data_IF_501378475642
#
_entry.id   IF_501378475642
#
_cell.length_a   1.000
_cell.length_b   1.000
_cell.length_c   1.000
_cell.angle_alpha   90.00
_cell.angle_beta   90.00
_cell.angle_gamma   90.00
#
_symmetry.space_group_name_H-M   'P 1'
#
loop_
_entity.id
_entity.type
_entity.pdbx_description
1 polymer ?
#
# COMPACT_ATOMS: atom_id res chain seq x y z
N UNK A 1 -0.81 -3.23 -29.21
CA UNK A 1 -0.13 -1.85 -27.79
C UNK A 1 0.47 -0.82 -28.93
N UNK A 2 -0.03 0.50 -28.89
CA UNK A 2 0.26 1.62 -29.17
C UNK A 2 2.14 2.26 -28.84
N UNK A 3 3.34 1.80 -29.17
CA UNK A 3 4.37 2.30 -28.58
C UNK A 3 4.06 4.19 -28.05
N UNK A 4 4.52 4.33 -26.98
CA UNK A 4 4.77 5.66 -26.34
C UNK A 4 5.75 6.30 -26.79
N UNK A 5 5.58 7.45 -27.27
CA UNK A 5 6.54 8.64 -27.61
C UNK A 5 7.14 8.55 -26.65
N UNK A 6 8.49 8.90 -26.33
CA UNK A 6 9.31 10.13 -25.73
C UNK A 6 8.93 11.25 -25.82
N UNK A 7 9.16 12.23 -24.87
CA UNK A 7 9.16 13.64 -24.54
C UNK A 7 9.54 14.24 -25.57
N UNK A 8 10.63 13.77 -26.13
CA UNK A 8 11.24 14.16 -27.39
C UNK A 8 10.84 13.73 -28.89
N UNK A 9 10.85 13.86 -29.70
CA UNK A 9 11.00 12.66 -31.32
C UNK A 9 12.41 12.26 -31.64
N UNK A 10 13.41 13.11 -31.06
CA UNK A 10 14.58 12.23 -31.27
C UNK A 10 15.01 11.24 -30.43
N UNK A 11 14.33 10.96 -29.24
CA UNK A 11 14.59 9.89 -28.28
C UNK A 11 14.00 8.70 -28.40
N UNK A 12 13.02 8.90 -29.42
CA UNK A 12 11.84 7.86 -29.42
C UNK A 12 12.55 6.30 -29.79
N UNK A 13 13.36 6.26 -30.45
CA UNK A 13 14.55 5.21 -31.10
C UNK A 13 15.02 4.80 -29.95
N UNK A 14 16.21 5.47 -29.17
CA UNK A 14 16.57 4.75 -27.99
C UNK A 14 15.49 4.62 -26.77
N UNK A 15 14.48 5.14 -26.34
CA UNK A 15 13.40 4.92 -25.91
C UNK A 15 12.60 3.07 -26.80
N UNK A 16 12.59 3.09 -27.50
CA UNK A 16 12.16 1.77 -27.67
C UNK A 16 13.21 0.60 -27.83
N UNK A 17 14.44 1.30 -28.25
CA UNK A 17 15.35 -0.35 -27.78
C UNK A 17 15.73 -0.35 -26.35
N UNK A 18 15.41 0.57 -25.47
CA UNK A 18 15.44 0.35 -23.92
C UNK A 18 14.18 -0.11 -23.45
N UNK A 19 13.09 -0.13 -23.99
CA UNK A 19 11.57 -0.84 -23.21
C UNK A 19 11.33 -1.74 -23.74
N UNK A 20 12.29 -2.48 -25.39
CA UNK A 20 12.32 -3.82 -25.53
C UNK A 20 13.31 -4.90 -24.53
N UNK A 21 14.48 -4.15 -24.60
CA UNK A 21 15.36 -4.81 -23.52
C UNK A 21 14.87 -5.06 -21.91
N UNK A 22 13.87 -4.26 -21.39
CA UNK A 22 13.51 -4.01 -20.45
C UNK A 22 12.24 -5.20 -20.09
N UNK A 23 11.61 -4.89 -20.92
CA UNK A 23 10.61 -6.01 -21.10
C UNK A 23 10.89 -7.39 -21.19
N UNK A 24 12.03 -7.80 -22.09
CA UNK A 24 12.30 -9.32 -22.19
C UNK A 24 13.12 -9.34 -20.51
N UNK A 25 14.22 -9.07 -20.13
CA UNK A 25 14.81 -8.91 -18.59
C UNK A 25 13.86 -9.10 -18.06
N UNK A 26 12.92 -7.95 -17.47
CA UNK A 26 11.81 -8.02 -16.38
C UNK A 26 10.83 -9.13 -16.31
N UNK A 27 10.36 -9.63 -17.89
CA UNK A 27 9.50 -11.00 -17.54
C UNK A 27 10.75 -12.21 -17.42
N UNK A 28 11.87 -12.24 -18.00
CA UNK A 28 12.30 -13.90 -18.32
C UNK A 28 13.16 -13.88 -17.08
N UNK A 29 14.07 -12.70 -16.48
CA UNK A 29 15.06 -12.56 -15.79
C UNK A 29 14.60 -12.12 -14.41
N UNK A 30 14.36 -10.97 -14.31
CA UNK A 30 13.86 -10.22 -12.51
C UNK A 30 13.11 -11.18 -12.10
N UNK A 31 11.45 -11.48 -12.69
CA UNK A 31 10.66 -12.16 -12.27
C UNK A 31 11.36 -13.69 -11.36
N UNK A 32 12.18 -14.24 -12.37
CA UNK A 32 12.47 -15.63 -12.12
C UNK A 32 13.85 -15.54 -11.15
N UNK A 33 13.94 -14.33 -10.15
CA UNK A 33 15.19 -14.11 -9.61
C UNK A 33 16.53 -13.62 -9.65
N UNK A 34 16.73 -12.97 -10.79
CA UNK A 34 18.15 -12.65 -11.52
C UNK A 34 17.91 -10.87 -11.69
N UNK A 35 19.13 -10.71 -10.84
CA UNK A 35 18.81 -9.00 -10.53
C UNK A 35 20.04 -8.62 -11.13
N UNK A 36 21.02 -8.86 -12.05
CA UNK A 36 21.01 -8.43 -13.11
C UNK A 36 20.91 -7.90 -14.59
N UNK A 37 20.78 -6.02 -13.89
CA UNK A 37 20.36 -5.52 -14.99
C UNK A 37 21.60 -5.34 -16.51
N UNK A 38 20.84 -6.00 -17.20
CA UNK A 38 21.88 -6.18 -18.61
C UNK A 38 21.46 -4.76 -19.63
N UNK A 39 20.04 -4.02 -19.38
CA UNK A 39 19.82 -2.73 -20.05
C UNK A 39 20.29 -1.36 -19.22
N UNK A 40 21.13 -1.71 -18.25
CA UNK A 40 22.01 -0.56 -17.84
C UNK A 40 22.55 0.38 -18.84
N UNK A 41 23.38 -0.24 -19.91
CA UNK A 41 24.36 0.59 -21.07
C UNK A 41 23.09 1.43 -21.92
N UNK A 42 21.95 0.68 -22.09
CA UNK A 42 20.96 1.34 -22.90
C UNK A 42 20.46 2.68 -22.22
N UNK A 43 20.35 2.12 -20.93
CA UNK A 43 18.85 3.42 -20.36
C UNK A 43 20.31 4.57 -20.58
N UNK A 44 21.32 4.54 -19.99
CA UNK A 44 22.00 5.83 -19.52
C UNK A 44 22.32 6.40 -20.95
N UNK A 45 22.23 5.52 -22.12
CA UNK A 45 22.47 6.52 -23.77
C UNK A 45 20.45 7.59 -23.88
N UNK A 46 19.74 6.84 -23.26
CA UNK A 46 18.77 7.34 -23.14
C UNK A 46 18.34 8.62 -22.18
N UNK A 47 18.45 8.31 -21.26
CA UNK A 47 18.60 9.50 -20.15
C UNK A 47 19.24 10.59 -20.10
N UNK A 48 20.71 10.13 -20.84
CA UNK A 48 21.56 11.35 -21.53
C UNK A 48 20.45 12.01 -22.51
N UNK A 49 19.97 11.54 -23.66
CA UNK A 49 19.11 11.81 -24.40
C UNK A 49 17.70 12.64 -23.97
N UNK A 50 16.98 12.39 -23.05
CA UNK A 50 16.29 13.30 -22.25
C UNK A 50 16.94 14.06 -21.66
N UNK A 51 17.54 14.45 -20.84
CA UNK A 51 18.39 14.96 -19.61
C UNK A 51 18.94 16.35 -21.38
N UNK A 52 19.13 16.03 -22.06
CA UNK A 52 19.72 17.33 -23.06
C UNK A 52 18.02 17.46 -23.81
N UNK A 53 17.47 16.79 -24.05
CA UNK A 53 15.96 17.08 -24.48
C UNK A 53 14.96 18.37 -23.74
N UNK A 54 15.01 18.10 -21.84
CA UNK A 54 14.03 18.70 -21.01
C UNK A 54 15.02 20.23 -20.75
N UNK A 55 16.60 20.01 -21.02
CA UNK A 55 17.38 21.18 -20.59
C UNK A 55 16.92 22.26 -22.01
N UNK A 56 17.01 22.11 -22.66
CA UNK A 56 16.18 22.85 -23.63
C UNK A 56 14.89 22.94 -24.11
N UNK A 57 14.01 22.39 -23.15
CA UNK A 57 12.53 23.11 -22.86
C UNK A 57 12.05 23.82 -21.87
N UNK A 58 13.39 24.04 -21.36
CA UNK A 58 13.49 24.94 -19.55
C UNK A 58 12.31 24.37 -18.90
N UNK A 59 12.53 23.04 -19.24
CA UNK A 59 12.09 22.45 -17.76
C UNK A 59 13.23 22.48 -16.73
N UNK A 60 12.91 22.60 -15.32
CA UNK A 60 14.03 22.66 -14.38
C UNK A 60 13.83 21.25 -13.86
N UNK A 61 15.05 20.56 -14.21
CA UNK A 61 15.48 18.73 -13.82
C UNK A 61 16.02 18.74 -12.38
N UNK A 62 16.07 19.95 -11.95
CA UNK A 62 16.53 19.69 -10.30
C UNK A 62 15.76 19.09 -9.18
N UNK A 63 14.15 18.72 -9.68
CA UNK A 63 13.65 17.99 -8.72
C UNK A 63 13.81 16.43 -9.30
N UNK A 64 13.60 15.93 -10.17
CA UNK A 64 14.42 14.67 -10.80
C UNK A 64 15.48 14.20 -10.60
N UNK A 65 16.31 14.76 -10.36
CA UNK A 65 17.79 14.32 -9.11
C UNK A 65 17.98 14.24 -7.63
N UNK A 66 16.64 14.78 -7.14
CA UNK A 66 16.48 14.15 -5.80
C UNK A 66 16.13 12.82 -5.56
N UNK A 67 16.70 12.36 -5.11
CA UNK A 67 16.60 10.86 -4.27
C UNK A 67 15.62 11.29 -3.22
N UNK A 68 14.40 10.69 -4.17
CA UNK A 68 12.89 11.08 -3.65
C UNK A 68 12.80 10.18 -1.99
N UNK A 69 13.72 8.94 -1.74
CA UNK A 69 13.81 7.95 -0.92
C UNK A 69 15.14 8.63 0.06
N UNK A 70 14.43 9.08 1.02
CA UNK A 70 15.86 9.88 1.99
C UNK A 70 16.38 10.88 1.97
N UNK A 71 15.72 12.13 1.77
CA UNK A 71 16.28 13.56 1.54
C UNK A 71 15.77 14.24 2.98
N UNK A 72 15.96 15.18 3.56
CA UNK A 72 16.06 15.55 4.56
C UNK A 72 14.61 16.49 4.60
N UNK A 73 14.26 16.75 4.13
CA UNK A 73 13.05 17.18 3.95
C UNK A 73 11.60 17.15 4.32
N UNK A 74 11.67 15.75 4.95
CA UNK A 74 10.39 14.99 5.88
C UNK A 74 11.13 15.05 7.20
N UNK A 75 12.45 15.63 7.53
CA UNK A 75 12.18 15.87 8.97
C UNK A 75 11.49 17.64 9.65
N UNK A 76 10.39 16.83 9.69
CA UNK A 76 9.36 18.06 10.13
C UNK A 76 8.85 17.16 11.09
N UNK A 77 9.17 16.71 12.22
CA UNK A 77 8.62 15.52 13.53
C UNK A 77 8.06 14.03 12.83
N UNK A 78 8.44 13.01 12.64
CA UNK A 78 8.13 11.85 12.61
C UNK A 78 10.17 11.17 12.76
N UNK A 79 9.81 10.60 13.72
CA UNK A 79 11.20 9.75 14.22
C UNK A 79 11.80 9.14 12.77
N UNK A 80 12.93 9.11 12.28
CA UNK A 80 13.98 8.21 11.26
C UNK A 80 14.24 6.96 11.55
N UNK A 81 12.49 6.02 11.19
CA UNK A 81 13.70 4.81 11.22
C UNK A 81 13.71 4.55 9.64
N UNK A 82 15.05 4.94 9.55
CA UNK A 82 16.15 3.88 8.86
C UNK A 82 15.61 2.39 8.83
N UNK A 83 15.30 1.43 7.84
CA UNK A 83 15.56 0.33 8.25
C UNK A 83 16.89 0.04 8.39
N UNK A 84 16.85 -0.24 9.88
CA UNK A 84 17.28 -0.97 10.68
C UNK A 84 16.43 -2.30 10.28
N UNK A 85 17.22 -3.48 10.23
CA UNK A 85 16.84 -5.03 9.98
C UNK A 85 16.11 -5.47 11.41
N UNK A 86 15.42 -4.95 11.74
CA UNK A 86 14.41 -4.92 12.44
C UNK A 86 13.27 -5.63 12.17
N UNK A 87 12.75 -5.95 10.83
CA UNK A 87 11.45 -6.22 10.10
C UNK A 87 11.56 -7.92 10.30
N UNK A 88 12.28 -8.36 10.43
CA UNK A 88 12.11 -9.69 10.56
C UNK A 88 12.10 -10.26 11.82
N UNK A 89 12.30 -9.63 12.79
CA UNK A 89 10.80 -9.92 14.15
C UNK A 89 9.43 -9.91 13.91
N UNK A 90 9.19 -9.03 13.41
CA UNK A 90 7.35 -8.48 13.18
C UNK A 90 6.74 -10.08 11.83
N UNK A 91 7.53 -10.12 11.16
CA UNK A 91 7.32 -10.54 10.09
C UNK A 91 7.53 -12.37 10.01
N UNK A 92 8.12 -12.82 11.13
CA UNK A 92 8.64 -14.03 11.33
C UNK A 92 7.50 -14.35 12.44
N UNK A 93 6.91 -13.30 13.61
CA UNK A 93 5.96 -13.41 14.38
C UNK A 93 4.46 -14.35 13.44
N UNK A 94 4.79 -13.61 12.53
CA UNK A 94 3.00 -14.10 11.58
C UNK A 94 3.55 -15.78 11.18
N UNK A 95 5.02 -15.98 10.39
CA UNK A 95 5.47 -17.02 9.97
C UNK A 95 5.28 -17.89 10.64
N UNK A 96 5.68 -17.84 11.88
CA UNK A 96 5.40 -18.99 13.18
C UNK A 96 4.14 -19.35 13.44
N UNK A 97 3.12 -18.43 13.36
CA UNK A 97 1.61 -18.08 13.99
C UNK A 97 1.01 -19.07 12.67
N UNK A 98 1.54 -18.92 11.45
CA UNK A 98 1.13 -19.50 10.06
C UNK A 98 1.47 -21.01 10.06
N UNK A 99 2.84 -21.41 9.96
CA UNK A 99 3.58 -22.48 10.16
C UNK A 99 2.51 -23.51 11.21
N UNK A 100 1.96 -22.70 12.99
CA UNK A 100 1.52 -23.67 13.42
C UNK A 100 -0.13 -23.89 13.42
N UNK A 101 -0.52 -22.82 12.70
CA UNK A 101 -1.68 -23.00 12.12
C UNK A 101 -1.68 -24.36 11.11
N UNK A 102 -0.78 -24.47 10.17
CA UNK A 102 -0.96 -25.16 9.10
C UNK A 102 -0.86 -26.72 9.64
N UNK A 103 0.24 -26.62 10.23
CA UNK A 103 0.80 -28.18 11.39
C UNK A 103 -0.81 -28.50 11.52
N UNK A 104 -1.62 -27.68 12.64
CA UNK A 104 -3.03 -28.35 13.26
C UNK A 104 -4.14 -28.55 12.03
N UNK A 105 -3.83 -27.69 10.98
CA UNK A 105 -5.01 -28.13 9.72
C UNK A 105 -4.56 -29.41 9.27
N UNK A 106 -3.44 -29.55 9.15
CA UNK A 106 -3.00 -30.64 8.52
C UNK A 106 -2.81 -31.97 9.33
N UNK A 107 -2.30 -31.79 10.85
CA UNK A 107 -2.51 -33.07 11.89
C UNK A 107 -3.84 -33.71 11.56
N UNK A 108 -5.04 -32.24 11.81
CA UNK A 108 -6.71 -33.13 11.81
C UNK A 108 -6.70 -33.40 10.53
N UNK A 109 -6.37 -33.09 9.09
CA UNK A 109 -7.04 -33.90 8.35
C UNK A 109 -6.53 -35.01 8.13
N UNK A 110 -5.02 -35.58 8.68
CA UNK A 110 -4.81 -36.83 8.77
C UNK A 110 -5.22 -37.59 9.88
N UNK A 111 -5.96 -37.05 11.15
CA UNK A 111 -6.75 -37.55 11.54
C UNK A 111 -8.23 -37.80 11.17
N UNK A 112 -8.51 -36.96 10.16
CA UNK A 112 -9.76 -37.48 9.48
C UNK A 112 -9.85 -38.75 8.60
N UNK A 113 -8.42 -38.62 7.76
CA UNK A 113 -8.54 -40.13 6.66
C UNK A 113 -8.06 -41.17 7.70
N UNK A 114 -6.80 -41.18 9.35
CA UNK A 114 -6.99 -42.36 9.80
C UNK A 114 -8.76 -42.89 10.67
N UNK A 115 -9.40 -41.93 11.12
CA UNK A 115 -11.04 -41.94 11.69
C UNK A 115 -12.13 -42.49 10.25
N UNK A 116 -11.38 -42.22 9.10
CA UNK A 116 -12.34 -42.43 7.74
C UNK A 116 -12.04 -44.27 7.45
N UNK A 117 -10.83 -44.72 7.44
CA UNK A 117 -10.47 -46.27 7.55
C UNK A 117 -9.19 -46.30 8.57
N UNK A 118 -10.53 -46.75 9.70
CA UNK A 118 -9.96 -46.85 10.70
C UNK A 118 -9.79 -48.59 11.30
N UNK A 119 -8.64 -48.95 11.20
CA UNK A 119 -8.06 -50.00 11.94
C UNK A 119 -7.40 -50.34 12.96
N UNK A 120 -7.32 -51.75 13.63
CA UNK A 120 -7.13 -51.88 15.16
C UNK A 120 -5.71 -51.50 15.55
N UNK A 121 -5.09 -51.56 14.12
CA UNK A 121 -3.69 -51.10 14.11
C UNK A 121 -3.27 -50.02 14.44
N UNK A 122 -4.26 -48.96 14.14
CA UNK A 122 -3.57 -47.50 13.59
C UNK A 122 -4.41 -46.65 15.20
N UNK A 123 -4.77 -47.64 15.90
CA UNK A 123 -5.22 -46.92 17.44
C UNK A 123 -4.16 -45.77 17.76
N UNK A 124 -2.75 -46.44 18.21
CA UNK A 124 -2.01 -45.74 18.79
C UNK A 124 -1.69 -44.24 17.63
N UNK A 125 -1.61 -44.31 16.53
CA UNK A 125 -1.75 -43.48 15.38
C UNK A 125 -2.43 -42.56 16.04
N UNK A 126 -3.79 -42.90 15.91
CA UNK A 126 -5.04 -42.38 16.23
C UNK A 126 -5.15 -41.38 17.26
N UNK A 127 -4.39 -41.81 18.47
CA UNK A 127 -4.00 -41.18 19.60
C UNK A 127 -3.04 -40.03 20.28
N UNK A 128 -1.65 -40.47 19.24
CA UNK A 128 -1.14 -39.53 19.00
C UNK A 128 -1.24 -38.85 18.22
N UNK A 129 -2.46 -38.28 16.95
CA UNK A 129 -3.01 -37.49 16.77
C UNK A 129 -3.89 -36.16 17.22
N UNK A 130 -4.97 -37.37 18.39
CA UNK A 130 -5.21 -36.40 18.66
C UNK A 130 -4.72 -35.76 20.14
N UNK A 131 -3.31 -36.32 20.26
CA UNK A 131 -2.99 -35.65 21.23
C UNK A 131 -1.71 -34.27 20.57
N UNK A 132 -1.60 -34.60 19.59
CA UNK A 132 -1.11 -33.58 18.53
C UNK A 132 -1.96 -32.49 18.58
N UNK A 133 -3.43 -32.51 17.71
CA UNK A 133 -4.04 -31.55 18.14
C UNK A 133 -4.45 -30.75 19.61
N UNK A 134 -4.58 -31.48 20.69
CA UNK A 134 -4.46 -30.77 21.85
C UNK A 134 -3.63 -29.83 21.90
N UNK A 135 -2.03 -30.47 22.03
CA UNK A 135 -0.99 -30.31 22.21
C UNK A 135 -0.81 -28.74 21.24
N UNK A 136 -1.46 -28.94 19.74
CA UNK A 136 -1.28 -27.37 19.09
C UNK A 136 -2.28 -26.83 19.21
N UNK A 137 -3.33 -26.83 19.58
CA UNK A 137 -4.78 -25.83 20.48
C UNK A 137 -4.02 -25.18 21.75
N UNK A 138 -3.29 -25.99 22.53
CA UNK A 138 -2.74 -25.30 23.52
C UNK A 138 -1.45 -24.02 23.51
N UNK A 139 -0.87 -24.40 22.14
CA UNK A 139 0.37 -23.76 21.53
C UNK A 139 -0.16 -22.64 21.27
N UNK A 140 -1.00 -22.81 20.43
CA UNK A 140 -1.78 -21.39 20.15
C UNK A 140 -2.63 -20.85 21.12
N UNK A 141 -2.99 -20.71 21.72
CA UNK A 141 -3.60 -20.31 22.79
C UNK A 141 -2.39 -19.72 23.49
N UNK A 142 -1.42 -20.16 23.71
CA UNK A 142 -0.15 -19.54 24.64
C UNK A 142 0.22 -18.58 23.88
N UNK A 143 0.26 -18.57 22.39
CA UNK A 143 0.81 -17.74 21.05
C UNK A 143 -0.14 -16.27 21.26
N UNK A 144 -1.65 -16.10 21.52
CA UNK A 144 -2.47 -15.45 21.43
C UNK A 144 -1.89 -14.13 21.77
N UNK A 145 -1.27 -14.13 23.44
CA UNK A 145 -0.84 -13.07 23.89
C UNK A 145 0.51 -11.99 23.36
N UNK A 146 0.75 -12.78 22.10
CA UNK A 146 1.86 -12.00 21.09
C UNK A 146 1.24 -10.88 19.45
N UNK A 147 0.14 -11.12 19.87
CA UNK A 147 -0.74 -10.47 19.23
C UNK A 147 -1.84 -9.50 19.33
N UNK A 148 -1.60 -8.74 20.65
CA UNK A 148 -2.64 -7.61 20.93
C UNK A 148 -2.58 -6.19 20.28
N UNK A 149 -1.17 -6.07 19.82
CA UNK A 149 -1.26 -5.28 18.71
C UNK A 149 -1.71 -4.75 17.83
N UNK A 150 -2.46 -6.34 17.14
CA UNK A 150 -3.28 -6.62 16.31
C UNK A 150 -4.54 -6.33 16.13
N UNK A 151 -5.01 -5.08 16.11
CA UNK A 151 -6.69 -5.18 15.87
C UNK A 151 -7.35 -5.29 14.43
N UNK A 152 -8.30 -6.66 14.56
CA UNK A 152 -9.11 -6.71 13.37
C UNK A 152 -9.95 -6.40 13.54
N UNK A 153 -10.99 -5.88 12.52
CA UNK A 153 -12.04 -5.27 12.22
C UNK A 153 -13.06 -6.61 12.49
N UNK A 154 -14.53 -5.84 12.80
CA UNK A 154 -15.54 -7.11 13.05
C UNK A 154 -16.74 -7.21 11.82
N UNK A 155 -16.37 -6.54 10.79
CA UNK A 155 -16.88 -6.77 9.48
C UNK A 155 -15.78 -7.35 9.27
N UNK A 156 -14.83 -7.49 8.80
CA UNK A 156 -13.74 -7.95 8.25
C UNK A 156 -13.96 -9.64 8.39
N UNK A 157 -14.88 -10.13 9.23
CA UNK A 157 -15.04 -11.55 9.76
C UNK A 157 -16.12 -11.94 9.11
N UNK A 158 -17.54 -11.49 8.48
CA UNK A 158 -18.03 -11.45 7.63
C UNK A 158 -17.68 -11.82 6.47
N UNK A 159 -16.63 -11.33 5.91
CA UNK A 159 -15.66 -11.50 4.54
C UNK A 159 -15.24 -12.69 4.67
N UNK A 160 -14.78 -13.14 5.81
CA UNK A 160 -13.47 -14.60 5.93
C UNK A 160 -14.90 -15.75 6.13
N UNK A 161 -16.42 -15.78 7.20
CA UNK A 161 -17.62 -16.32 7.24
C UNK A 161 -17.92 -16.71 5.80
N UNK A 162 -17.91 -16.02 5.40
CA UNK A 162 -18.58 -16.18 3.94
C UNK A 162 -18.05 -16.63 2.27
N UNK A 163 -16.43 -16.74 2.98
CA UNK A 163 -15.15 -17.65 2.16
C UNK A 163 -14.92 -16.01 0.84
N UNK A 164 -15.00 -14.82 0.93
CA UNK A 164 -14.20 -13.97 0.55
C UNK A 164 -13.05 -13.48 0.70
N UNK A 165 -12.32 -12.88 -0.11
CA UNK A 165 -10.95 -12.38 0.24
C UNK A 165 -11.00 -11.44 0.57
N UNK A 166 -10.60 -11.39 1.76
CA UNK A 166 -10.49 -10.39 3.21
C UNK A 166 -9.78 -9.05 2.42
N UNK A 167 -8.88 -9.29 1.11
CA UNK A 167 -8.38 -7.97 0.60
C UNK A 167 -9.78 -7.10 0.09
N UNK A 168 -10.66 -7.91 -0.47
CA UNK A 168 -11.91 -7.54 -1.04
C UNK A 168 -12.72 -5.98 0.46
N UNK A 169 -12.36 -6.79 1.26
CA UNK A 169 -12.82 -5.27 2.63
C UNK A 169 -11.98 -4.26 2.18
N UNK A 170 -10.47 -4.70 2.51
CA UNK A 170 -9.32 -3.74 2.19
C UNK A 170 -9.43 -2.70 0.75
N UNK A 171 -9.94 -3.02 -0.11
CA UNK A 171 -10.12 -2.46 -1.18
C UNK A 171 -11.29 -1.94 -1.10
N UNK A 172 -12.57 -1.91 -0.66
CA UNK A 172 -13.79 -1.37 -0.10
C UNK A 172 -13.64 -0.76 0.57
N UNK A 173 -13.26 -0.14 1.56
CA UNK A 173 -12.28 0.78 2.63
C UNK A 173 -12.03 1.54 1.88
N UNK A 174 -10.90 1.78 1.12
CA UNK A 174 -9.81 2.33 0.77
C UNK A 174 -11.31 2.79 -0.31
N UNK A 175 -11.85 3.20 -1.51
CA UNK A 175 -12.39 3.24 -2.32
C UNK A 175 -13.59 3.79 -1.16
N UNK A 176 -14.57 3.74 -0.19
CA UNK A 176 -15.39 4.70 0.37
C UNK A 176 -14.60 5.92 0.65
N UNK A 177 -13.51 5.18 1.67
CA UNK A 177 -12.87 6.71 1.74
C UNK A 177 -12.46 7.48 0.58
N UNK A 178 -12.21 7.36 -0.73
CA UNK A 178 -11.73 7.99 -0.97
C UNK A 178 -13.39 9.29 -2.06
N UNK A 179 -14.22 7.86 -2.11
CA UNK A 179 -15.26 8.22 -2.34
C UNK A 179 -15.67 9.64 -1.42
N UNK A 180 -16.04 9.65 -0.16
CA UNK A 180 -16.99 10.74 0.49
C UNK A 180 -15.52 11.46 0.98
N UNK A 181 -14.27 11.52 0.26
CA UNK A 181 -13.49 12.62 0.65
C UNK A 181 -13.47 13.42 -0.46
N UNK A 182 -13.85 12.39 -1.56
CA UNK A 182 -14.61 13.58 -2.99
C UNK A 182 -15.66 14.06 -2.35
N UNK A 183 -16.31 13.71 -2.12
CA UNK A 183 -17.41 14.18 -1.44
C UNK A 183 -18.09 15.25 -0.46
N UNK A 184 -16.66 15.55 0.42
CA UNK A 184 -16.62 15.82 1.33
C UNK A 184 -15.75 17.59 0.36
N UNK A 185 -14.57 17.41 0.29
CA UNK A 185 -14.48 18.43 -1.15
C UNK A 185 -14.93 19.18 -1.45
N UNK A 186 -16.49 18.53 -3.01
CA UNK A 186 -17.26 19.34 -2.97
C UNK A 186 -18.02 20.32 -1.96
N UNK A 187 -18.27 19.39 -0.90
CA UNK A 187 -19.18 20.15 0.38
C UNK A 187 -18.46 21.73 0.24
N UNK A 188 -17.39 21.16 0.85
CA UNK A 188 -16.19 22.41 1.07
C UNK A 188 -16.48 23.79 0.11
N UNK A 189 -16.38 23.19 -1.30
CA UNK A 189 -16.39 24.02 -2.18
C UNK A 189 -17.78 24.26 -2.55
N UNK A 190 -18.31 24.18 -2.29
CA UNK A 190 -19.90 25.02 -2.39
C UNK A 190 -20.22 25.36 -0.94
N UNK A 191 -19.52 25.68 -0.10
CA UNK A 191 -20.11 26.20 1.07
C UNK A 191 -18.61 27.61 0.65
N UNK A 192 -17.31 27.35 0.04
CA UNK A 192 -16.87 28.60 -0.32
C UNK A 192 -17.54 29.61 -1.49
N UNK A 193 -18.38 28.88 -2.38
CA UNK A 193 -18.80 29.34 -3.17
C UNK A 193 -19.89 30.65 -2.93
N UNK A 194 -20.66 29.52 -2.17
CA UNK A 194 -21.92 30.36 -1.29
C UNK A 194 -21.27 31.13 -0.44
N UNK A 195 -20.30 31.15 0.53
CA UNK A 195 -19.48 32.61 1.41
C UNK A 195 -19.37 33.48 0.65
N UNK A 196 -18.62 33.41 -0.94
CA UNK A 196 -18.56 34.48 -1.84
C UNK A 196 -19.56 34.76 -2.56
N UNK A 197 -20.51 34.40 -2.97
CA UNK A 197 -22.12 35.15 -3.50
C UNK A 197 -22.60 35.81 -2.26
N UNK A 198 -22.38 34.89 -1.06
CA UNK A 198 -23.29 36.03 0.02
C UNK A 198 -22.67 36.97 0.72
N UNK A 199 -21.39 37.04 0.48
CA UNK A 199 -20.58 38.35 0.90
C UNK A 199 -20.27 39.49 -0.38
N UNK A 200 -20.69 39.13 -1.80
CA UNK A 200 -20.82 39.78 -2.82
C UNK A 200 -21.95 40.38 -2.39
N UNK A 201 -23.23 39.94 -2.46
CA UNK A 201 -24.25 40.46 -2.25
C UNK A 201 -24.61 41.83 -1.18
N UNK A 202 -23.45 41.22 0.28
CA UNK A 202 -24.01 41.74 1.81
C UNK A 202 -23.08 43.22 1.58
N UNK A 203 -21.93 42.78 0.54
CA UNK A 203 -20.84 44.29 0.19
C UNK A 203 -21.95 45.09 -0.56
N UNK A 204 -22.79 44.80 -1.57
CA UNK A 204 -23.78 45.85 -2.09
C UNK A 204 -24.85 46.55 -1.56
N UNK A 205 -25.39 45.29 -0.57
CA UNK A 205 -26.60 46.44 0.07
C UNK A 205 -26.02 47.03 1.58
N UNK A 206 -25.07 46.19 2.31
CA UNK A 206 -24.64 46.92 3.31
C UNK A 206 -22.63 46.95 3.58
N UNK A 207 -22.29 47.98 2.89
CA UNK A 207 -20.30 48.21 2.57
C UNK A 207 -19.95 47.88 4.03
N UNK A 208 -20.78 48.86 4.93
CA UNK A 208 -19.74 49.18 6.19
C UNK A 208 -19.57 48.22 7.43
N UNK A 209 -20.89 47.32 7.29
CA UNK A 209 -21.13 46.32 8.22
C UNK A 209 -20.17 44.87 7.63
N UNK A 210 -19.76 44.46 6.77
CA UNK A 210 -19.59 43.93 5.81
C UNK A 210 -17.93 44.26 5.53
N UNK A 211 -17.46 45.15 5.60
CA UNK A 211 -15.60 45.87 5.79
C UNK A 211 -15.69 45.33 7.44
N UNK A 212 -16.23 45.58 8.09
CA UNK A 212 -16.33 45.42 9.81
C UNK A 212 -15.99 44.24 9.91
N UNK A 213 -17.04 43.03 9.34
CA UNK A 213 -16.88 41.56 8.87
C UNK A 213 -15.46 40.99 8.88
N UNK A 214 -14.84 41.35 7.29
CA UNK A 214 -14.22 40.95 7.04
C UNK A 214 -12.85 41.19 7.76
N UNK A 215 -12.27 42.32 8.36
CA UNK A 215 -11.69 42.39 9.22
C UNK A 215 -11.82 41.85 10.96
N UNK A 216 -12.67 41.21 11.20
CA UNK A 216 -12.44 40.30 12.39
C UNK A 216 -12.47 39.17 11.92
N UNK A 217 -12.68 38.35 10.17
CA UNK A 217 -12.47 37.26 10.18
C UNK A 217 -11.32 36.84 9.32
N UNK A 218 -10.70 37.57 8.68
CA UNK A 218 -9.14 37.93 8.52
C UNK A 218 -7.86 37.23 9.25
N UNK A 219 -8.23 38.01 10.88
CA UNK A 219 -7.54 36.76 11.42
C UNK A 219 -7.92 35.39 11.66
N UNK A 220 -7.14 34.56 11.24
CA UNK A 220 -7.45 33.26 11.47
C UNK A 220 -6.89 32.61 12.76
N UNK A 221 -8.55 32.57 13.57
CA UNK A 221 -8.32 31.52 14.82
C UNK A 221 -8.44 30.33 13.73
N UNK A 222 -6.79 30.14 13.94
CA UNK A 222 -6.48 28.51 14.01
C UNK A 222 -5.27 28.12 14.64
N UNK A 223 -5.36 27.18 15.32
CA UNK A 223 -4.44 26.68 15.85
C UNK A 223 -3.67 25.61 14.65
#
# INVERSE_FOLDING_TARGET
MERMNSISPKCNELKHKYDACFNEWFAERFLKGDSEDVCQPIFQLYQECIKKALAEQNVDCSEIDRHIIGSDKDKGNSNSMEPSEQSGSSAARFDNLEQSLEALIENTRQLCMVASDFQASSQSVLNQKLQAITSGLQDLDSKKSKFHDVKVPIELLEYVDSGKNPQLYTRDCIERTVAKNKELNSKIDQYKKFRCMLLSELTEEFPKETIQYRTIREYPSRP
#
